data_IF_213786909326
#
_entry.id   IF_213786909326
#
_cell.length_a   1.000
_cell.length_b   1.000
_cell.length_c   1.000
_cell.angle_alpha   90.00
_cell.angle_beta   90.00
_cell.angle_gamma   90.00
#
_symmetry.space_group_name_H-M   'P 1'
#
loop_
_entity.id
_entity.type
_entity.pdbx_description
1 polymer ?
#
# COMPACT_ATOMS: atom_id res chain seq x y z
N UNK A 1 -5.84 14.53 5.80
CA UNK A 1 -5.94 13.54 6.05
C UNK A 1 -5.85 12.15 5.52
N UNK A 2 -5.32 11.71 5.09
CA UNK A 2 -5.38 10.53 4.07
C UNK A 2 -6.24 9.50 4.55
N UNK A 3 -7.30 9.07 3.54
CA UNK A 3 -8.10 8.42 4.12
C UNK A 3 -8.35 6.90 4.74
N UNK A 4 -6.82 6.57 4.70
CA UNK A 4 -6.25 5.26 4.49
C UNK A 4 -7.30 4.68 6.23
N UNK A 5 -7.68 3.36 5.86
CA UNK A 5 -7.70 2.53 6.84
C UNK A 5 -7.46 0.86 6.88
N UNK A 6 -7.93 0.53 8.07
CA UNK A 6 -7.41 -0.81 8.21
C UNK A 6 -8.34 -1.67 8.85
N UNK A 7 -8.79 -2.35 8.09
CA UNK A 7 -9.97 -3.22 8.99
C UNK A 7 -9.43 -3.82 10.31
N UNK A 8 -10.36 -4.58 11.31
CA UNK A 8 -10.04 -5.38 12.75
C UNK A 8 -9.14 -6.57 12.04
N UNK A 9 -9.51 -7.36 11.31
CA UNK A 9 -8.68 -8.47 11.16
C UNK A 9 -7.53 -7.67 10.62
N UNK A 10 -7.20 -6.64 9.60
CA UNK A 10 -6.13 -5.88 9.28
C UNK A 10 -5.21 -5.77 10.45
N UNK A 11 -5.57 -4.96 11.94
CA UNK A 11 -5.02 -4.78 12.75
C UNK A 11 -4.79 -5.76 13.47
N UNK A 12 -5.51 -6.69 13.72
CA UNK A 12 -4.95 -7.70 14.71
C UNK A 12 -4.01 -8.76 13.85
N UNK A 13 -3.35 -9.17 12.38
CA UNK A 13 -2.81 -9.58 11.92
C UNK A 13 -1.65 -9.09 11.95
N UNK A 14 -1.32 -7.61 12.44
CA UNK A 14 -0.23 -7.11 12.59
C UNK A 14 1.13 -7.65 13.54
N UNK A 15 1.93 -7.93 13.74
CA UNK A 15 2.77 -7.68 15.13
C UNK A 15 2.66 -6.12 15.12
N UNK A 16 3.24 -6.17 16.85
CA UNK A 16 3.89 -4.95 17.43
C UNK A 16 4.75 -4.42 16.55
N UNK A 17 6.22 -4.36 15.90
CA UNK A 17 7.04 -4.39 14.89
C UNK A 17 6.34 -3.89 13.60
N UNK A 18 5.28 -4.06 13.16
CA UNK A 18 5.46 -4.22 11.88
C UNK A 18 4.52 -3.21 11.67
N UNK A 19 4.14 -2.87 9.58
CA UNK A 19 3.56 -2.05 9.42
C UNK A 19 2.93 -2.43 8.52
N UNK A 20 1.65 -1.80 7.98
CA UNK A 20 1.53 -2.08 6.15
C UNK A 20 2.38 -1.17 5.56
N UNK A 21 3.25 -1.80 4.69
CA UNK A 21 4.23 -0.74 3.43
C UNK A 21 3.29 -1.32 2.41
N UNK A 22 2.95 -0.26 1.46
CA UNK A 22 2.76 0.24 -0.20
C UNK A 22 4.10 -0.01 -0.80
N UNK A 23 4.32 -0.87 -1.75
CA UNK A 23 5.23 -0.65 -2.71
C UNK A 23 5.05 -0.29 -4.13
N UNK A 24 6.00 -0.29 -4.77
CA UNK A 24 5.30 0.21 -6.09
C UNK A 24 6.76 -0.39 -6.81
N UNK A 25 5.96 -1.28 -8.34
CA UNK A 25 6.62 -2.00 -8.66
C UNK A 25 6.47 -1.60 -10.15
N UNK A 26 7.76 -1.11 -10.42
CA UNK A 26 7.89 0.00 -12.08
C UNK A 26 7.61 -1.23 -13.41
N UNK A 27 6.64 -1.83 -13.90
CA UNK A 27 6.03 -2.16 -14.78
C UNK A 27 6.91 -1.84 -16.36
N UNK A 28 7.90 -0.91 -16.17
CA UNK A 28 9.06 -0.71 -17.47
C UNK A 28 7.99 -0.36 -18.60
N UNK A 29 6.60 0.28 -18.91
CA UNK A 29 5.95 1.05 -19.83
C UNK A 29 6.83 2.35 -20.66
N UNK A 30 6.99 2.38 -21.41
CA UNK A 30 7.80 3.58 -22.25
C UNK A 30 7.07 5.18 -21.28
N UNK A 31 6.29 5.20 -20.44
CA UNK A 31 5.95 6.29 -19.96
C UNK A 31 6.33 6.42 -18.48
N UNK A 32 7.13 7.33 -18.18
CA UNK A 32 7.89 7.56 -16.90
C UNK A 32 7.29 6.71 -15.68
N UNK A 33 8.39 5.41 -15.45
CA UNK A 33 7.91 5.12 -14.26
C UNK A 33 6.46 4.55 -13.99
N UNK A 34 5.83 3.94 -14.91
CA UNK A 34 3.99 3.49 -14.74
C UNK A 34 4.54 2.46 -14.34
N UNK A 35 3.60 1.65 -13.21
CA UNK A 35 4.01 0.72 -12.03
C UNK A 35 2.50 0.66 -11.59
N UNK A 36 2.87 -0.57 -10.64
CA UNK A 36 1.17 -0.87 -9.93
C UNK A 36 1.51 -0.54 -8.25
N UNK A 37 0.93 -0.81 -7.97
CA UNK A 37 1.04 -0.77 -5.82
C UNK A 37 0.78 -2.34 -5.83
N UNK A 38 1.59 -2.45 -4.18
CA UNK A 38 1.36 -3.63 -3.69
C UNK A 38 1.37 -3.48 -2.08
N UNK A 39 0.69 -4.74 -1.61
CA UNK A 39 0.82 -3.93 -0.26
C UNK A 39 1.10 -5.57 0.34
N UNK A 40 2.13 -5.30 1.88
CA UNK A 40 3.10 -6.24 2.53
C UNK A 40 2.92 -5.68 4.06
N UNK A 41 3.38 -6.47 4.88
CA UNK A 41 3.71 -6.47 6.16
C UNK A 41 5.42 -6.30 5.82
N UNK A 42 5.79 -5.31 6.47
CA UNK A 42 7.14 -5.19 7.11
C UNK A 42 7.59 -4.49 8.31
N UNK A 43 8.40 -4.81 8.76
CA UNK A 43 8.91 -4.35 9.98
C UNK A 43 9.30 -2.71 10.05
N UNK A 44 9.12 -2.27 10.98
CA UNK A 44 9.27 -0.70 10.97
C UNK A 44 10.71 0.11 11.22
N UNK A 45 11.55 -1.65 11.70
CA UNK A 45 13.42 -1.19 11.25
C UNK A 45 13.54 -1.19 9.92
N UNK A 46 13.00 -1.84 9.12
CA UNK A 46 13.28 -2.31 7.78
C UNK A 46 12.70 -1.18 6.87
N UNK A 47 12.15 -0.40 7.56
CA UNK A 47 11.58 0.86 6.40
C UNK A 47 12.43 1.28 5.47
N UNK A 48 12.27 1.35 4.03
CA UNK A 48 13.08 2.17 2.93
C UNK A 48 13.03 3.50 3.74
N UNK A 49 14.42 3.88 3.97
CA UNK A 49 14.77 5.40 4.69
C UNK A 49 13.43 6.94 3.73
N UNK A 50 13.48 6.39 2.65
CA UNK A 50 12.61 7.77 2.03
C UNK A 50 10.65 7.14 1.97
N UNK A 51 10.56 5.97 3.14
CA UNK A 51 9.29 5.72 2.92
C UNK A 51 8.60 6.70 3.83
N UNK A 52 6.84 6.89 3.22
CA UNK A 52 6.39 8.31 3.39
C UNK A 52 5.09 7.54 4.56
N UNK A 53 4.57 7.59 5.54
CA UNK A 53 3.66 7.58 6.49
C UNK A 53 2.26 8.22 5.14
N UNK A 54 1.57 7.39 5.28
CA UNK A 54 0.32 7.23 4.83
C UNK A 54 -1.24 7.29 6.45
N UNK A 55 -1.61 8.26 5.97
CA UNK A 55 -2.67 7.93 7.31
C UNK A 55 -2.39 7.99 8.65
N UNK A 56 -2.17 6.83 9.06
CA UNK A 56 -1.88 6.41 10.67
C UNK A 56 -0.82 5.83 10.95
N UNK A 57 -0.11 5.57 11.89
CA UNK A 57 1.43 5.49 12.04
C UNK A 57 1.31 4.33 11.85
N UNK A 58 1.05 3.22 11.49
CA UNK A 58 0.83 1.65 10.90
C UNK A 58 0.57 1.53 9.46
N UNK A 59 0.75 2.71 8.89
CA UNK A 59 1.08 2.54 7.04
C UNK A 59 1.85 3.27 6.60
N UNK A 60 2.62 2.87 5.85
CA UNK A 60 3.66 3.70 5.28
C UNK A 60 3.81 3.05 3.14
N UNK A 61 4.68 3.88 2.64
CA UNK A 61 4.44 3.81 1.04
C UNK A 61 5.76 4.31 0.34
N UNK A 62 6.13 3.17 -0.52
CA UNK A 62 7.22 3.91 -1.46
C UNK A 62 6.77 5.15 -1.50
N UNK A 63 7.77 6.25 -1.86
CA UNK A 63 7.47 7.73 -2.52
C UNK A 63 6.46 7.80 -3.63
N UNK A 64 6.76 6.99 -4.71
CA UNK A 64 5.91 7.02 -5.91
C UNK A 64 4.45 6.79 -5.60
N UNK A 65 4.48 5.38 -4.68
CA UNK A 65 2.76 5.22 -4.71
C UNK A 65 2.18 6.16 -3.45
N UNK A 66 2.99 6.44 -2.79
CA UNK A 66 2.28 7.80 -1.56
C UNK A 66 1.71 9.00 -2.91
N UNK A 67 2.25 9.53 -3.75
CA UNK A 67 2.06 10.50 -4.47
C UNK A 67 0.17 9.96 -5.03
N UNK A 68 0.08 8.74 -5.26
CA UNK A 68 -1.10 8.64 -5.97
C UNK A 68 -1.94 8.13 -4.79
N UNK A 69 -1.58 7.77 -3.77
CA UNK A 69 -2.44 7.44 -2.58
C UNK A 69 -2.49 8.22 -1.48
N UNK A 70 -2.09 9.41 -1.45
CA UNK A 70 -2.07 10.22 -0.01
C UNK A 70 -3.55 11.08 -0.01
N UNK A 71 -4.67 11.16 -1.33
CA UNK A 71 -5.71 11.40 -1.24
C UNK A 71 -6.86 10.55 -1.23
N UNK A 72 -6.41 9.46 -1.55
CA UNK A 72 -6.92 8.06 -1.73
C UNK A 72 -8.18 7.50 -0.95
N UNK A 73 -9.25 6.95 -1.03
CA UNK A 73 -9.87 6.10 0.18
C UNK A 73 -9.28 5.06 -0.15
N UNK A 74 -8.29 4.23 1.14
CA UNK A 74 -8.25 2.99 0.76
C UNK A 74 -8.58 1.87 1.97
N UNK A 75 -9.07 0.93 1.87
CA UNK A 75 -9.38 -0.09 2.93
C UNK A 75 -7.96 -0.92 2.53
N UNK A 76 -7.44 -0.99 3.93
CA UNK A 76 -6.73 -2.43 3.50
C UNK A 76 -7.34 -3.63 4.54
N UNK A 77 -7.09 -4.66 4.28
CA UNK A 77 -7.98 -6.04 4.70
C UNK A 77 -6.15 -6.62 4.60
N UNK A 78 -6.86 -7.78 5.74
CA UNK A 78 -5.61 -8.90 5.79
C UNK A 78 -6.98 -10.93 5.81
N UNK A 79 -6.20 -11.45 4.61
CA UNK A 79 -7.00 -12.51 4.82
C UNK A 79 -6.01 -13.72 5.07
N UNK A 80 -6.84 -14.30 5.87
CA UNK A 80 -5.49 -15.76 6.28
C UNK A 80 -5.98 -16.58 5.72
N UNK A 81 -4.39 -17.04 4.62
CA UNK A 81 -4.10 -17.79 3.74
C UNK A 81 -3.55 -19.24 4.24
N UNK A 82 -4.27 -20.08 5.11
CA UNK A 82 -3.54 -21.31 6.07
C UNK A 82 -2.76 -20.82 7.44
N UNK A 83 -1.28 -20.90 6.29
CA UNK A 83 -0.32 -20.30 7.52
C UNK A 83 0.57 -18.47 7.06
N UNK A 84 -0.29 -18.27 6.12
CA UNK A 84 0.11 -17.08 5.53
C UNK A 84 -0.42 -15.63 5.90
N UNK A 85 0.02 -14.49 6.01
CA UNK A 85 -0.77 -13.58 5.81
C UNK A 85 -1.07 -12.55 4.75
N UNK A 86 -2.07 -12.23 3.96
CA UNK A 86 -2.24 -11.90 2.51
C UNK A 86 -3.31 -10.75 3.29
N UNK A 87 -1.89 -9.19 3.01
CA UNK A 87 -3.09 -8.11 3.22
C UNK A 87 -3.11 -7.31 1.73
N UNK A 88 -4.11 -6.95 1.85
CA UNK A 88 -5.22 -6.85 0.72
C UNK A 88 -5.70 -5.49 0.49
N UNK A 89 -5.65 -4.76 -0.41
CA UNK A 89 -6.79 -3.46 -0.67
C UNK A 89 -8.22 -3.69 -1.31
N UNK A 90 -8.73 -2.77 -1.33
CA UNK A 90 -10.11 -2.60 -2.08
C UNK A 90 -9.84 -1.93 -3.69
N UNK A 91 -8.52 -1.83 -3.71
CA UNK A 91 -8.20 -0.61 -4.95
C UNK A 91 -8.11 -1.87 -6.12
N UNK A 92 -8.64 -1.22 -7.32
CA UNK A 92 -8.65 -2.33 -8.21
C UNK A 92 -6.92 -3.37 -7.91
N UNK A 93 -6.76 -4.35 -9.13
CA UNK A 93 -5.74 -4.60 -9.32
C UNK A 93 -4.44 -3.98 -10.23
N UNK A 94 -5.05 -2.85 -10.80
CA UNK A 94 -4.56 -2.27 -11.93
C UNK A 94 -4.41 -0.62 -11.89
N UNK A 95 -4.84 -0.41 -10.27
CA UNK A 95 -5.03 0.52 -9.86
C UNK A 95 -4.02 1.97 -10.31
N UNK A 96 -2.14 1.45 -9.52
CA UNK A 96 -1.34 2.42 -10.43
C UNK A 96 -1.15 2.49 -11.58
N UNK A 97 -1.34 1.83 -12.36
CA UNK A 97 -1.61 1.69 -13.52
C UNK A 97 -2.65 2.87 -14.57
N UNK A 98 -3.67 2.55 -13.78
CA UNK A 98 -5.11 3.57 -14.00
C UNK A 98 -4.44 5.10 -12.98
N UNK A 99 -4.11 4.86 -12.08
CA UNK A 99 -3.47 6.31 -11.80
C UNK A 99 -1.96 7.30 -12.26
N UNK A 100 -1.16 6.55 -13.65
CA UNK A 100 -0.54 6.64 -14.14
C UNK A 100 -0.98 7.29 -15.28
N UNK A 101 -1.93 6.93 -16.06
CA UNK A 101 -2.89 6.76 -17.17
C UNK A 101 -4.10 8.23 -16.85
N UNK A 102 -3.87 8.46 -15.83
CA UNK A 102 -5.04 9.79 -15.32
C UNK A 102 -6.35 9.08 -15.56
N UNK A 103 -6.59 7.65 -14.80
CA UNK A 103 -8.04 7.18 -15.23
C UNK A 103 -8.82 6.81 -14.15
N UNK A 104 -10.27 6.74 -13.47
CA UNK A 104 -10.53 6.38 -12.44
C UNK A 104 -10.06 5.04 -11.68
N UNK A 105 -9.86 5.36 -10.56
CA UNK A 105 -9.99 4.20 -9.45
C UNK A 105 -10.66 3.88 -8.86
#
# INVERSE_FOLDING_TARGET
MSPITLTPAAREALHDEEVVFFDWHVTGLCCADAGEFSVRPLRRSRLPRRARRLGTDLVYAHPVAWVHLAELPVTIDCRPLWRWRRFTTDLPPDAGLRCCLGRPV
#
